data_IF_606825757293
#
_entry.id   IF_606825757293
#
_cell.length_a   1.000
_cell.length_b   1.000
_cell.length_c   1.000
_cell.angle_alpha   90.00
_cell.angle_beta   90.00
_cell.angle_gamma   90.00
#
_symmetry.space_group_name_H-M   'P 1'
#
loop_
_entity.id
_entity.type
_entity.pdbx_description
1 polymer ?
#
# COMPACT_ATOMS: atom_id res chain seq x y z
N UNK A 1 -11.95 3.16 1.85
CA UNK A 1 -11.85 3.67 0.61
C UNK A 1 -10.22 4.45 1.31
N UNK A 2 -9.02 4.01 0.05
CA UNK A 2 -7.93 4.38 0.24
C UNK A 2 -7.03 3.54 -0.34
N UNK A 3 -7.18 2.73 -1.36
CA UNK A 3 -6.31 2.17 -2.47
C UNK A 3 -6.17 2.90 -3.76
N UNK A 4 -7.14 3.67 -4.06
CA UNK A 4 -7.20 4.18 -5.68
C UNK A 4 -6.09 5.10 -5.87
N UNK A 5 -5.97 5.87 -5.27
CA UNK A 5 -4.89 7.29 -5.28
C UNK A 5 -3.51 6.69 -5.86
N UNK A 6 -3.21 5.61 -5.20
CA UNK A 6 -1.62 5.44 -5.96
C UNK A 6 -1.51 4.42 -6.87
N UNK A 7 -2.75 3.78 -7.40
CA UNK A 7 -2.35 3.69 -8.94
C UNK A 7 -2.71 4.79 -9.92
N UNK A 8 -3.32 6.29 -9.43
CA UNK A 8 -3.72 7.01 -10.41
C UNK A 8 -2.77 7.67 -10.97
N UNK A 9 -1.50 7.91 -9.79
CA UNK A 9 0.03 8.33 -9.99
C UNK A 9 0.77 8.09 -11.10
N UNK A 10 0.91 7.04 -10.79
CA UNK A 10 1.56 6.18 -12.43
C UNK A 10 0.98 5.90 -13.30
N UNK A 11 -0.20 5.57 -13.85
CA UNK A 11 -0.75 5.81 -14.87
C UNK A 11 -0.66 7.61 -15.46
N UNK A 12 -0.49 8.48 -14.93
CA UNK A 12 -0.49 9.78 -15.19
C UNK A 12 1.30 10.30 -15.27
N UNK A 13 2.17 9.55 -14.87
CA UNK A 13 3.30 9.42 -14.84
C UNK A 13 3.87 8.83 -16.22
N UNK A 14 3.38 7.65 -16.42
CA UNK A 14 3.75 6.52 -17.76
C UNK A 14 2.86 7.41 -18.83
N UNK A 15 1.85 8.03 -18.80
CA UNK A 15 1.17 8.80 -19.88
C UNK A 15 2.06 10.24 -20.07
N UNK A 16 2.71 11.30 -19.38
CA UNK A 16 3.43 12.56 -19.58
C UNK A 16 4.92 11.53 -20.27
N UNK A 17 5.23 10.84 -19.51
CA UNK A 17 6.59 10.33 -20.32
C UNK A 17 6.13 9.95 -21.28
N UNK A 18 5.53 9.39 -21.90
CA UNK A 18 5.22 8.65 -23.33
C UNK A 18 4.79 9.70 -24.20
N UNK A 19 3.64 10.61 -23.59
CA UNK A 19 3.54 11.83 -24.81
C UNK A 19 4.49 12.38 -24.69
N UNK A 20 5.47 13.02 -23.33
CA UNK A 20 6.50 14.13 -23.80
C UNK A 20 7.60 13.42 -25.57
N UNK A 21 7.50 11.70 -25.24
CA UNK A 21 8.60 11.23 -26.29
C UNK A 21 7.46 10.73 -27.94
N UNK A 22 6.31 11.33 -27.56
CA UNK A 22 5.51 11.14 -29.04
C UNK A 22 6.19 12.28 -29.82
N UNK A 23 5.67 13.58 -28.90
CA UNK A 23 6.15 14.89 -29.59
C UNK A 23 7.84 14.90 -29.63
N UNK A 24 8.74 14.41 -29.01
CA UNK A 24 10.03 14.81 -29.66
C UNK A 24 10.24 13.56 -30.63
N UNK A 25 9.92 12.51 -30.92
CA UNK A 25 10.03 11.96 -31.92
C UNK A 25 8.84 12.75 -33.43
N UNK A 26 8.14 13.62 -33.32
CA UNK A 26 7.73 14.58 -34.38
C UNK A 26 8.48 15.74 -34.28
N UNK A 27 9.36 16.43 -33.43
CA UNK A 27 10.05 17.50 -33.63
C UNK A 27 11.70 16.84 -34.54
N UNK A 28 11.69 16.01 -33.80
CA UNK A 28 13.39 14.84 -34.63
C UNK A 28 12.54 14.97 -36.37
N UNK A 29 11.76 14.48 -36.93
CA UNK A 29 11.50 14.61 -37.90
C UNK A 29 11.50 15.70 -38.94
N UNK A 30 11.59 16.77 -38.62
CA UNK A 30 12.04 18.27 -38.74
C UNK A 30 13.26 18.65 -38.75
N UNK A 31 14.15 18.01 -37.64
CA UNK A 31 15.20 18.11 -37.40
C UNK A 31 16.14 17.28 -38.52
N UNK A 32 15.65 17.58 -39.91
CA UNK A 32 16.30 16.89 -41.06
C UNK A 32 17.93 16.90 -40.99
N UNK A 33 18.63 17.92 -40.13
CA UNK A 33 20.10 17.79 -40.37
C UNK A 33 20.37 17.33 -38.73
N UNK A 34 21.19 16.22 -38.29
CA UNK A 34 21.63 15.54 -37.30
C UNK A 34 22.56 16.86 -37.27
N UNK A 35 22.89 16.52 -35.62
CA UNK A 35 24.12 17.66 -35.58
C UNK A 35 25.54 17.00 -35.85
N UNK A 36 25.49 15.74 -36.03
CA UNK A 36 26.64 15.22 -36.99
C UNK A 36 26.60 15.31 -38.53
N UNK A 37 25.50 15.21 -39.17
CA UNK A 37 25.40 15.90 -40.67
C UNK A 37 25.96 17.31 -40.24
N UNK A 38 25.56 18.36 -40.12
CA UNK A 38 25.89 19.47 -39.63
C UNK A 38 27.68 19.53 -39.89
N UNK A 39 28.45 19.10 -38.81
CA UNK A 39 29.67 19.05 -38.50
C UNK A 39 30.22 18.23 -39.90
N UNK A 40 30.18 17.12 -40.44
CA UNK A 40 30.36 16.31 -41.72
C UNK A 40 30.38 17.59 -42.95
N UNK A 41 29.21 17.58 -43.14
CA UNK A 41 29.08 19.27 -44.29
C UNK A 41 29.44 20.04 -44.02
N UNK A 42 30.47 20.75 -43.07
CA UNK A 42 31.43 21.71 -42.73
C UNK A 42 32.90 21.07 -43.24
N UNK A 43 32.91 19.91 -42.71
CA UNK A 43 34.29 19.10 -42.83
C UNK A 43 34.27 19.13 -44.96
N UNK A 44 33.39 18.33 -44.91
CA UNK A 44 33.65 18.24 -46.24
C UNK A 44 33.92 19.36 -47.17
N UNK A 45 32.93 20.55 -46.71
CA UNK A 45 33.30 22.07 -47.55
C UNK A 45 34.64 22.31 -47.29
N UNK A 46 35.47 22.47 -45.89
CA UNK A 46 36.61 22.63 -45.84
C UNK A 46 37.61 21.92 -46.91
N UNK A 47 37.50 20.73 -46.19
CA UNK A 47 38.23 19.70 -47.30
C UNK A 47 37.80 19.88 -49.05
N UNK A 48 37.18 20.23 -49.18
CA UNK A 48 36.51 20.69 -50.90
C UNK A 48 37.17 21.30 -51.41
N UNK A 49 37.18 22.89 -50.13
CA UNK A 49 37.63 24.01 -50.58
C UNK A 49 39.41 24.15 -50.56
N UNK A 50 39.89 22.98 -49.71
CA UNK A 50 41.14 23.15 -50.24
C UNK A 50 41.79 21.92 -50.93
N UNK A 51 40.78 21.28 -51.70
CA UNK A 51 41.15 20.35 -52.82
C UNK A 51 41.10 21.75 -54.17
N UNK A 52 39.85 22.18 -53.88
CA UNK A 52 40.22 23.91 -55.29
C UNK A 52 41.47 24.76 -54.93
N UNK A 53 41.78 24.80 -53.84
CA UNK A 53 42.58 25.65 -53.98
C UNK A 53 44.30 25.52 -53.50
N UNK A 54 44.61 24.02 -53.54
CA UNK A 54 45.52 23.60 -54.06
C UNK A 54 45.84 23.46 -55.80
N UNK A 55 44.65 23.07 -56.70
CA UNK A 55 44.88 23.40 -58.06
C UNK A 55 45.47 24.59 -58.84
N UNK A 56 44.88 25.84 -57.72
CA UNK A 56 44.98 27.68 -58.20
C UNK A 56 46.79 27.94 -57.94
N UNK A 57 46.69 28.01 -56.69
CA UNK A 57 48.01 28.18 -55.93
C UNK A 57 48.25 27.73 -54.53
N UNK A 58 49.61 26.89 -54.70
CA UNK A 58 49.95 26.40 -53.47
C UNK A 58 50.09 26.91 -51.94
N UNK A 59 50.38 28.33 -52.25
CA UNK A 59 50.71 29.38 -51.29
C UNK A 59 49.11 29.97 -50.23
N UNK A 60 48.18 29.45 -50.85
CA UNK A 60 46.90 30.13 -50.68
C UNK A 60 46.21 28.60 -49.56
N UNK A 61 46.61 27.80 -49.94
CA UNK A 61 46.32 26.16 -49.11
C UNK A 61 47.51 26.66 -47.77
N UNK A 62 48.56 26.76 -47.23
CA UNK A 62 48.98 27.51 -45.52
C UNK A 62 48.13 28.58 -45.64
N UNK A 63 47.84 29.52 -46.07
CA UNK A 63 47.22 30.76 -45.81
C UNK A 63 45.27 29.97 -45.02
N UNK A 64 44.76 29.45 -45.63
CA UNK A 64 43.83 29.06 -45.49
C UNK A 64 43.88 27.90 -44.25
N UNK A 65 44.98 26.95 -44.32
CA UNK A 65 44.96 26.20 -43.27
C UNK A 65 45.37 26.63 -41.67
N UNK A 66 46.57 27.53 -41.74
CA UNK A 66 46.42 29.01 -40.57
C UNK A 66 45.33 29.84 -40.13
N UNK A 67 44.32 29.94 -41.17
CA UNK A 67 42.91 30.80 -40.95
C UNK A 67 41.81 29.81 -40.28
N UNK A 68 41.93 28.51 -41.02
CA UNK A 68 41.06 27.63 -40.54
C UNK A 68 41.56 27.44 -38.88
N UNK A 69 42.76 26.51 -38.62
CA UNK A 69 43.00 26.82 -37.09
C UNK A 69 42.78 27.76 -36.14
N UNK A 70 43.00 29.29 -36.58
CA UNK A 70 42.59 30.10 -36.11
C UNK A 70 40.62 30.59 -36.09
N UNK A 71 40.17 30.02 -36.99
CA UNK A 71 38.64 30.16 -36.81
C UNK A 71 38.22 28.82 -35.88
N UNK A 72 38.72 27.86 -35.79
CA UNK A 72 38.51 26.44 -35.07
C UNK A 72 38.48 27.48 -33.24
N UNK A 73 39.65 27.89 -32.98
CA UNK A 73 40.20 27.94 -31.74
C UNK A 73 39.43 29.13 -31.29
N UNK A 74 39.19 30.10 -32.36
CA UNK A 74 38.49 30.97 -31.73
C UNK A 74 37.11 31.09 -32.03
N UNK A 75 36.16 29.90 -32.48
CA UNK A 75 35.01 29.61 -32.24
C UNK A 75 34.70 29.01 -31.54
N UNK A 76 35.75 28.02 -30.88
CA UNK A 76 35.39 27.38 -29.65
C UNK A 76 35.75 28.50 -28.40
N UNK A 77 36.11 29.42 -28.46
CA UNK A 77 36.89 30.40 -27.43
C UNK A 77 35.68 31.69 -27.27
N UNK A 78 35.40 31.93 -28.46
CA UNK A 78 34.44 33.52 -28.58
C UNK A 78 33.20 32.95 -29.42
N UNK A 79 32.71 32.14 -29.85
CA UNK A 79 31.89 31.79 -30.50
C UNK A 79 31.45 32.64 -31.93
N UNK A 80 30.43 32.66 -32.13
CA UNK A 80 29.58 34.04 -33.10
C UNK A 80 30.88 34.94 -33.21
N UNK A 81 31.19 36.09 -31.88
CA UNK A 81 32.11 36.93 -31.88
C UNK A 81 33.22 36.32 -32.73
N UNK A 82 34.25 35.36 -32.29
CA UNK A 82 35.81 35.10 -32.87
C UNK A 82 35.59 34.52 -34.10
N UNK A 83 34.04 34.18 -34.56
CA UNK A 83 34.21 33.56 -36.19
C UNK A 83 33.90 35.40 -37.01
N UNK A 84 33.40 36.22 -36.03
CA UNK A 84 33.12 37.17 -37.15
C UNK A 84 34.29 38.04 -36.83
N UNK A 85 34.99 38.28 -35.95
CA UNK A 85 36.47 38.85 -36.30
C UNK A 85 37.55 38.01 -37.14
N UNK A 86 37.69 36.51 -36.96
CA UNK A 86 38.39 35.71 -37.62
C UNK A 86 38.09 35.93 -39.48
N UNK A 87 36.76 36.16 -39.68
CA UNK A 87 35.88 36.06 -40.85
C UNK A 87 36.78 37.01 -41.33
N UNK A 88 36.61 38.56 -40.45
CA UNK A 88 36.77 39.77 -41.31
C UNK A 88 38.32 39.93 -41.80
N UNK A 89 39.07 39.00 -40.92
CA UNK A 89 40.69 39.65 -40.74
C UNK A 89 41.32 38.36 -42.07
N UNK A 90 40.05 37.42 -42.34
CA UNK A 90 40.34 36.43 -43.40
C UNK A 90 40.35 37.03 -44.93
N UNK A 91 39.27 37.81 -44.73
CA UNK A 91 38.67 38.85 -45.89
C UNK A 91 39.43 39.90 -46.48
N UNK A 92 40.00 40.56 -45.43
CA UNK A 92 40.74 41.49 -45.68
C UNK A 92 42.32 41.16 -46.03
N UNK A 93 43.06 40.34 -45.74
CA UNK A 93 44.18 39.28 -45.81
C UNK A 93 43.92 39.28 -47.35
N UNK A 94 43.14 37.80 -47.43
CA UNK A 94 42.43 37.48 -48.94
C UNK A 94 42.65 38.44 -49.73
N UNK A 95 41.94 39.24 -49.72
CA UNK A 95 41.42 40.39 -50.73
C UNK A 95 42.58 41.23 -50.65
N UNK A 96 43.25 41.35 -50.22
CA UNK A 96 44.85 42.17 -49.98
C UNK A 96 46.06 41.53 -50.92
N UNK A 97 46.11 40.21 -50.94
CA UNK A 97 46.68 39.39 -50.97
C UNK A 97 46.71 39.04 -52.96
N UNK A 98 45.23 39.07 -53.23
CA UNK A 98 44.84 38.15 -54.50
C UNK A 98 43.85 39.10 -55.62
N UNK A 99 44.31 40.61 -55.08
CA UNK A 99 43.05 41.34 -56.28
C UNK A 99 43.81 41.47 -58.07
N UNK A 100 44.97 41.27 -57.61
CA UNK A 100 46.22 41.02 -58.85
C UNK A 100 46.67 40.06 -59.52
N UNK A 101 46.54 39.07 -59.13
CA UNK A 101 46.95 37.43 -59.77
C UNK A 101 45.84 36.45 -59.96
N UNK A 102 45.07 36.85 -59.76
CA UNK A 102 43.53 35.88 -60.31
C UNK A 102 42.85 36.31 -61.35
N UNK A 103 43.17 34.80 -62.67
CA UNK A 103 42.69 35.25 -63.80
C UNK A 103 41.19 35.12 -63.67
N UNK A 104 40.18 34.77 -62.61
CA UNK A 104 38.71 35.29 -62.22
C UNK A 104 38.63 35.20 -61.03
N UNK A 105 37.86 36.92 -61.01
CA UNK A 105 37.18 37.26 -60.01
C UNK A 105 36.11 36.62 -59.40
N UNK A 106 35.68 35.24 -60.21
CA UNK A 106 34.05 34.81 -59.69
C UNK A 106 35.15 33.63 -59.11
N UNK A 107 36.28 33.24 -59.22
CA UNK A 107 37.08 31.73 -58.72
C UNK A 107 37.19 32.22 -57.21
N UNK A 108 37.99 33.17 -56.85
CA UNK A 108 38.42 34.05 -55.96
C UNK A 108 37.16 33.87 -54.84
N UNK A 109 36.35 34.99 -55.49
CA UNK A 109 34.95 34.90 -54.59
C UNK A 109 34.35 33.68 -54.00
N UNK A 110 33.94 32.61 -55.20
CA UNK A 110 33.32 31.75 -54.44
C UNK A 110 34.20 30.43 -53.83
N UNK A 111 35.44 31.05 -53.54
CA UNK A 111 36.66 29.92 -52.44
C UNK A 111 36.03 30.75 -51.11
N UNK A 112 36.57 32.02 -51.42
CA UNK A 112 36.29 32.93 -50.03
C UNK A 112 34.77 32.51 -49.12
N UNK A 113 33.74 32.64 -50.01
CA UNK A 113 32.41 32.73 -49.54
C UNK A 113 31.81 30.67 -49.37
N UNK A 114 32.52 30.18 -49.92
CA UNK A 114 32.45 28.63 -49.20
C UNK A 114 32.81 28.59 -48.06
N UNK A 115 34.32 29.02 -47.50
CA UNK A 115 35.25 28.83 -46.69
C UNK A 115 34.53 30.05 -45.55
N UNK A 116 34.10 30.93 -45.98
CA UNK A 116 32.73 31.59 -44.61
C UNK A 116 31.97 30.79 -44.18
N UNK A 117 30.91 30.45 -45.29
CA UNK A 117 29.87 29.55 -44.80
C UNK A 117 30.29 28.33 -44.33
N UNK A 118 31.39 27.68 -44.76
CA UNK A 118 31.84 26.08 -44.05
C UNK A 118 32.18 26.68 -42.37
N UNK A 119 33.12 27.86 -41.84
CA UNK A 119 32.90 27.96 -41.01
C UNK A 119 31.80 28.25 -40.24
N UNK A 120 30.90 29.16 -40.85
CA UNK A 120 29.63 29.58 -40.34
C UNK A 120 28.59 28.18 -40.08
N UNK A 121 28.97 27.25 -41.08
CA UNK A 121 27.98 26.10 -40.52
C UNK A 121 28.64 25.33 -39.09
N UNK A 122 29.89 25.72 -39.00
CA UNK A 122 30.89 24.59 -37.73
C UNK A 122 30.34 25.54 -36.55
N UNK A 123 30.39 26.84 -36.33
CA UNK A 123 29.89 27.88 -35.43
C UNK A 123 28.38 27.36 -35.21
N UNK A 124 27.39 27.35 -35.82
CA UNK A 124 25.89 27.05 -35.56
C UNK A 124 26.07 25.69 -34.83
N UNK A 125 26.97 24.61 -35.37
CA UNK A 125 27.10 23.21 -35.28
C UNK A 125 27.13 23.15 -33.07
N UNK A 126 28.23 24.04 -32.87
CA UNK A 126 28.94 24.43 -31.39
C UNK A 126 27.54 24.97 -30.57
N UNK A 127 26.91 25.76 -31.34
CA UNK A 127 26.10 26.56 -30.34
C UNK A 127 24.92 25.30 -30.35
N UNK A 128 24.44 24.64 -30.95
CA UNK A 128 23.33 23.78 -31.54
C UNK A 128 23.49 22.35 -30.13
N UNK A 129 24.57 22.32 -29.76
CA UNK A 129 25.50 21.49 -28.92
C UNK A 129 25.06 21.80 -27.83
N UNK A 130 25.60 22.78 -27.14
CA UNK A 130 25.76 24.00 -26.19
C UNK A 130 23.95 24.24 -25.77
N UNK A 131 23.06 23.99 -26.91
CA UNK A 131 21.76 24.48 -26.08
C UNK A 131 21.31 22.94 -26.02
N UNK A 132 21.53 21.95 -26.56
CA UNK A 132 21.09 20.65 -26.26
C UNK A 132 21.16 19.85 -25.29
N UNK A 133 22.60 20.46 -24.38
CA UNK A 133 23.59 20.30 -23.20
C UNK A 133 22.88 21.02 -22.26
N UNK A 134 22.66 22.11 -22.26
CA UNK A 134 22.08 23.21 -21.46
C UNK A 134 20.26 22.56 -21.16
N UNK A 135 19.75 22.11 -21.85
CA UNK A 135 18.33 21.48 -21.89
C UNK A 135 18.34 20.11 -21.59
N UNK A 136 19.67 18.83 -21.68
CA UNK A 136 19.55 18.07 -20.99
C UNK A 136 20.00 18.32 -20.04
N UNK A 137 20.90 19.22 -18.96
CA UNK A 137 21.24 19.78 -17.74
C UNK A 137 20.01 20.03 -17.55
N UNK A 138 19.02 20.53 -17.81
CA UNK A 138 18.16 21.42 -16.98
C UNK A 138 16.89 20.43 -16.58
N UNK A 139 16.90 19.35 -17.19
CA UNK A 139 15.59 18.01 -17.53
C UNK A 139 16.17 16.97 -16.37
N UNK A 140 17.22 17.29 -16.20
CA UNK A 140 18.11 16.20 -15.36
C UNK A 140 17.83 16.68 -13.95
N UNK A 141 18.32 18.14 -13.95
CA UNK A 141 18.26 19.31 -12.32
C UNK A 141 16.89 19.04 -12.11
N UNK A 142 15.58 19.15 -12.76
CA UNK A 142 14.29 19.06 -13.18
C UNK A 142 14.16 17.44 -12.59
N UNK A 143 14.20 16.69 -13.03
CA UNK A 143 14.24 15.05 -12.69
C UNK A 143 14.53 14.62 -10.81
N UNK A 144 15.85 15.45 -10.48
CA UNK A 144 16.67 15.20 -9.97
C UNK A 144 16.48 15.69 -8.32
N UNK A 145 15.09 16.76 -8.31
CA UNK A 145 14.64 17.17 -8.00
C UNK A 145 13.47 17.05 -7.46
N UNK A 146 12.48 16.34 -8.53
CA UNK A 146 11.45 15.51 -8.17
C UNK A 146 11.35 14.44 -7.42
N UNK A 147 12.87 13.90 -7.75
CA UNK A 147 13.01 12.31 -6.90
C UNK A 147 13.36 12.85 -5.43
N UNK A 148 13.99 13.88 -5.52
CA UNK A 148 14.36 14.09 -3.77
C UNK A 148 12.95 14.91 -3.11
N UNK A 149 11.99 15.67 -3.80
CA UNK A 149 10.76 15.73 -3.50
C UNK A 149 10.16 14.61 -2.90
N UNK A 150 9.68 13.39 -3.68
CA UNK A 150 9.31 12.10 -3.70
C UNK A 150 10.11 11.33 -2.39
N UNK A 151 11.25 11.38 -2.74
CA UNK A 151 12.35 10.74 -1.18
C UNK A 151 11.94 11.23 0.03
N UNK A 152 11.95 13.00 0.45
CA UNK A 152 11.32 13.25 1.11
C UNK A 152 9.90 12.83 1.98
N UNK A 153 9.02 13.18 1.19
CA UNK A 153 7.61 12.72 1.53
C UNK A 153 7.53 11.34 1.27
N UNK A 154 7.94 9.84 1.24
CA UNK A 154 8.21 8.91 1.39
C UNK A 154 9.29 8.88 3.18
N UNK A 155 10.12 9.12 3.07
CA UNK A 155 10.53 9.19 4.39
C UNK A 155 10.19 9.64 5.52
N UNK A 156 8.99 11.01 5.34
CA UNK A 156 7.51 11.09 6.14
C UNK A 156 6.61 10.12 6.46
N UNK A 157 6.20 9.68 5.00
CA UNK A 157 5.15 8.42 5.33
C UNK A 157 5.60 7.37 6.32
N UNK A 158 6.81 7.02 5.76
CA UNK A 158 7.19 5.79 7.04
C UNK A 158 7.99 6.32 7.92
N UNK A 159 8.33 7.30 8.49
CA UNK A 159 8.31 7.78 10.01
C UNK A 159 7.02 7.77 10.45
N UNK A 160 5.99 8.56 9.84
CA UNK A 160 4.45 8.50 10.38
C UNK A 160 3.89 7.44 10.95
N UNK A 161 4.10 6.19 9.76
CA UNK A 161 3.53 4.83 9.89
C UNK A 161 4.69 3.97 11.31
N UNK A 162 5.36 4.35 11.50
CA UNK A 162 6.78 3.80 12.58
C UNK A 162 5.62 4.33 13.48
N UNK A 163 5.88 5.95 13.65
CA UNK A 163 4.80 5.91 14.97
C UNK A 163 3.71 5.78 14.98
N UNK A 164 2.81 5.21 14.30
CA UNK A 164 1.45 4.62 14.35
C UNK A 164 1.67 3.25 14.66
N UNK A 165 2.09 2.71 14.21
CA UNK A 165 2.76 1.20 15.15
C UNK A 165 3.48 1.22 16.24
N UNK A 166 4.49 2.22 16.66
CA UNK A 166 4.40 2.02 17.96
C UNK A 166 3.44 2.69 19.23
N UNK A 167 2.65 3.75 18.36
CA UNK A 167 1.17 3.68 19.48
C UNK A 167 0.21 2.12 19.66
N UNK A 168 -0.03 1.73 18.31
CA UNK A 168 -0.82 0.45 18.19
C UNK A 168 -0.64 -0.32 19.88
N UNK A 169 1.43 -1.08 19.36
CA UNK A 169 2.05 -1.94 19.70
C UNK A 169 1.80 -1.12 21.73
N UNK A 170 2.17 -0.25 22.27
CA UNK A 170 1.72 0.29 23.66
C UNK A 170 0.28 0.29 24.09
N UNK A 171 -0.39 0.61 23.14
CA UNK A 171 -1.95 0.36 23.54
C UNK A 171 -2.15 -0.90 23.10
N UNK A 172 -1.69 -2.18 22.64
CA UNK A 172 -2.26 -3.73 22.61
C UNK A 172 -1.33 -3.91 24.06
N UNK A 173 -0.04 -3.49 24.15
CA UNK A 173 0.57 -4.42 25.51
C UNK A 173 -0.38 -3.22 26.89
N UNK A 174 -0.92 -2.07 26.96
CA UNK A 174 -1.75 -1.96 28.08
C UNK A 174 -3.04 -2.56 27.75
N UNK A 175 -3.88 -3.20 26.55
CA UNK A 175 -5.28 -4.05 27.11
C UNK A 175 -4.24 -5.08 27.45
N UNK A 176 -3.20 -6.12 27.07
CA UNK A 176 -3.02 -7.02 27.54
C UNK A 176 -2.89 -6.97 28.85
N UNK A 177 -2.55 -6.19 29.19
CA UNK A 177 -1.82 -5.86 30.98
C UNK A 177 -3.09 -5.81 31.95
N UNK A 178 -4.28 -4.98 31.50
CA UNK A 178 -5.76 -5.26 31.81
C UNK A 178 -6.34 -6.32 31.53
N UNK A 179 -6.35 -7.17 30.61
CA UNK A 179 -6.41 -8.30 30.29
C UNK A 179 -6.48 -9.34 30.90
N UNK A 180 -5.14 -9.60 31.74
CA UNK A 180 -4.33 -10.52 32.96
C UNK A 180 -5.17 -10.17 34.30
N UNK A 181 -4.71 -8.58 34.23
CA UNK A 181 -5.27 -7.98 35.52
C UNK A 181 -7.24 -8.66 35.91
N UNK A 182 -7.69 -8.59 35.10
CA UNK A 182 -9.17 -8.79 35.21
C UNK A 182 -9.17 -10.55 34.89
N UNK A 183 -8.47 -11.32 34.55
CA UNK A 183 -8.32 -12.40 35.05
C UNK A 183 -8.00 -13.09 36.66
N UNK A 184 -6.92 -12.21 36.69
CA UNK A 184 -6.50 -12.62 38.07
C UNK A 184 -7.78 -12.54 39.11
N UNK A 185 -8.24 -11.25 38.98
CA UNK A 185 -9.51 -10.91 39.90
C UNK A 185 -10.63 -12.08 39.51
N UNK A 186 -11.02 -12.42 38.25
CA UNK A 186 -11.68 -13.71 38.02
C UNK A 186 -11.62 -14.72 39.18
N UNK A 187 -10.26 -15.16 38.47
CA UNK A 187 -9.73 -16.32 39.08
C UNK A 187 -10.04 -15.98 40.96
N UNK A 188 -9.63 -15.32 41.36
CA UNK A 188 -10.07 -14.78 42.81
C UNK A 188 -11.21 -15.03 43.21
N UNK A 189 -12.28 -14.30 42.30
CA UNK A 189 -13.45 -14.30 42.65
C UNK A 189 -13.97 -15.44 42.77
N UNK A 190 -13.67 -16.39 41.78
CA UNK A 190 -13.74 -17.76 41.61
C UNK A 190 -13.36 -18.59 42.68
N UNK A 191 -12.20 -18.52 43.29
CA UNK A 191 -11.72 -18.78 44.30
C UNK A 191 -12.52 -18.68 45.85
N UNK A 192 -13.06 -17.55 45.84
CA UNK A 192 -14.00 -17.12 47.00
C UNK A 192 -15.33 -17.58 46.81
N UNK A 193 -15.74 -17.89 45.62
CA UNK A 193 -17.19 -18.53 45.01
C UNK A 193 -16.84 -20.15 45.56
N UNK A 194 -16.19 -20.80 45.61
CA UNK A 194 -15.64 -22.07 46.05
C UNK A 194 -15.87 -22.35 47.45
N UNK A 195 -15.05 -21.32 48.21
CA UNK A 195 -15.25 -21.55 50.03
C UNK A 195 -16.05 -20.85 50.35
N UNK A 196 -17.07 -20.17 49.50
CA UNK A 196 -18.72 -19.70 50.29
C UNK A 196 -19.41 -21.21 49.48
N UNK A 197 -19.68 -21.38 48.68
CA UNK A 197 -20.01 -22.96 48.15
C UNK A 197 -19.87 -23.88 49.23
N UNK A 198 -18.56 -24.15 49.85
CA UNK A 198 -17.76 -25.16 50.87
C UNK A 198 -18.39 -24.78 52.08
N UNK A 199 -18.23 -23.53 52.66
CA UNK A 199 -18.79 -22.86 53.81
C UNK A 199 -20.62 -22.77 53.97
N UNK A 200 -21.31 -22.96 52.95
CA UNK A 200 -22.64 -23.15 52.89
C UNK A 200 -22.73 -24.77 52.72
N UNK A 201 -22.33 -25.92 52.40
CA UNK A 201 -22.30 -26.97 52.13
C UNK A 201 -22.11 -27.23 53.67
N UNK A 202 -21.11 -26.99 54.76
CA UNK A 202 -20.90 -27.16 56.03
C UNK A 202 -22.31 -26.66 56.74
N UNK A 203 -22.54 -25.77 56.56
CA UNK A 203 -23.60 -24.87 57.26
C UNK A 203 -24.83 -25.90 57.34
N UNK A 204 -25.41 -26.59 55.88
CA UNK A 204 -26.15 -27.40 55.58
C UNK A 204 -26.02 -29.07 55.85
N UNK A 205 -25.01 -29.07 56.36
CA UNK A 205 -24.61 -30.58 56.83
C UNK A 205 -24.70 -30.25 58.70
N UNK A 206 -24.45 -28.91 59.25
CA UNK A 206 -24.69 -29.00 60.63
C UNK A 206 -26.20 -28.43 60.71
N UNK A 207 -26.94 -28.20 60.00
CA UNK A 207 -28.32 -28.32 60.29
C UNK A 207 -29.26 -29.68 60.39
N UNK A 208 -28.48 -30.30 59.29
CA UNK A 208 -29.34 -31.83 58.83
C UNK A 208 -28.60 -32.45 60.46
N UNK A 209 -27.67 -32.34 60.99
CA UNK A 209 -27.26 -32.82 62.20
C UNK A 209 -27.94 -32.77 63.40
N UNK A 210 -28.36 -31.20 63.59
CA UNK A 210 -29.44 -30.31 64.48
C UNK A 210 -30.17 -31.05 64.35
N UNK A 211 -31.01 -31.24 63.22
CA UNK A 211 -32.13 -31.41 62.89
C UNK A 211 -32.25 -33.26 63.42
N UNK A 212 -31.45 -34.00 63.21
CA UNK A 212 -31.24 -35.41 63.84
C UNK A 212 -31.20 -35.45 64.91
N UNK A 213 -30.66 -34.73 65.96
CA UNK A 213 -30.51 -34.64 67.19
C UNK A 213 -31.60 -33.75 67.92
N UNK A 214 -32.48 -33.20 67.51
CA UNK A 214 -33.69 -32.57 67.75
C UNK A 214 -34.88 -33.45 67.63
N UNK A 215 -34.67 -34.44 66.42
CA UNK A 215 -35.35 -36.02 65.99
C UNK A 215 -35.26 -36.16 67.51
N UNK A 216 -34.24 -36.91 67.76
CA UNK A 216 -33.64 -38.14 69.05
C UNK A 216 -34.14 -37.56 69.91
N UNK A 217 -34.37 -35.90 70.59
CA UNK A 217 -34.56 -35.44 72.04
C UNK A 217 -36.06 -35.75 71.88
N UNK A 218 -37.13 -34.91 70.64
CA UNK A 218 -38.12 -35.31 70.45
C UNK A 218 -38.78 -36.47 70.73
N UNK A 219 -37.95 -37.44 70.35
CA UNK A 219 -38.80 -38.88 70.50
C UNK A 219 -38.63 -39.44 71.74
N UNK A 220 -37.59 -38.87 72.41
CA UNK A 220 -36.88 -38.79 74.08
C UNK A 220 -38.37 -38.57 74.79
N UNK A 221 -38.15 -37.17 74.78
CA UNK A 221 -39.50 -36.79 75.42
C UNK A 221 -40.85 -36.99 74.77
N UNK A 222 -41.09 -37.41 73.64
CA UNK A 222 -42.48 -37.75 73.73
C UNK A 222 -42.54 -39.43 74.36
N UNK A 223 -41.28 -40.09 74.59
CA UNK A 223 -41.29 -41.37 75.12
C UNK A 223 -41.14 -41.15 76.50
N UNK A 224 -40.68 -39.77 77.43
CA UNK A 224 -41.08 -39.51 78.38
C UNK A 224 -42.61 -39.25 78.59
N UNK A 225 -43.03 -38.30 77.84
CA UNK A 225 -44.21 -37.80 78.71
C UNK A 225 -45.63 -38.89 78.18
N UNK A 226 -45.34 -39.89 76.98
CA UNK A 226 -46.34 -40.89 77.25
C UNK A 226 -46.21 -41.58 78.31
N UNK A 227 -44.93 -42.15 78.55
CA UNK A 227 -44.84 -42.61 79.82
C UNK A 227 -44.87 -43.96 79.80
N UNK A 228 -43.85 -44.79 79.93
CA UNK A 228 -44.07 -46.23 80.83
C UNK A 228 -45.12 -45.79 81.98
N UNK A 229 -46.74 -47.21 81.85
CA UNK A 229 -47.79 -47.03 82.12
C UNK A 229 -47.42 -46.91 83.75
N UNK A 230 -46.26 -46.51 84.69
CA UNK A 230 -46.02 -46.53 86.22
C UNK A 230 -45.87 -46.23 86.83
N UNK A 231 -45.31 -44.90 86.53
CA UNK A 231 -45.31 -43.12 87.02
C UNK A 231 -46.20 -41.88 86.45
N UNK A 232 -47.33 -42.00 87.59
CA UNK A 232 -47.85 -40.75 87.42
C UNK A 232 -46.82 -39.47 88.12
N UNK A 233 -46.70 -38.43 87.21
CA UNK A 233 -46.29 -36.77 87.29
C UNK A 233 -47.70 -36.03 87.00
N UNK A 234 -47.99 -35.72 88.10
CA UNK A 234 -48.87 -34.54 88.24
C UNK A 234 -50.07 -34.87 89.38
N UNK A 235 -49.21 -34.28 90.27
CA UNK A 235 -50.19 -34.35 91.66
C UNK A 235 -51.50 -33.10 91.75
N UNK A 236 -51.13 -31.97 91.07
CA UNK A 236 -51.73 -30.47 91.09
C UNK A 236 -53.11 -30.55 90.85
N UNK A 237 -54.04 -31.40 90.59
CA UNK A 237 -55.60 -31.58 90.55
C UNK A 237 -55.94 -31.75 91.90
N UNK A 238 -56.22 -31.07 92.69
CA UNK A 238 -57.06 -31.23 93.80
C UNK A 238 -56.83 -30.06 94.68
N UNK A 239 -57.48 -28.57 93.98
CA UNK A 239 -57.95 -27.89 94.51
C UNK A 239 -59.50 -27.35 95.62
N UNK A 240 -58.79 -28.28 96.96
CA UNK A 240 -59.62 -28.14 98.02
C UNK A 240 -59.18 -27.16 98.67
N UNK A 241 -60.41 -25.80 98.84
CA UNK A 241 -60.28 -24.63 99.44
C UNK A 241 -59.67 -25.10 101.12
N UNK A 242 -58.83 -24.24 101.95
CA UNK A 242 -58.40 -24.43 103.10
C UNK A 242 -57.69 -22.95 103.34
N UNK A 243 -58.83 -22.59 103.54
CA UNK A 243 -58.33 -20.81 104.34
C UNK A 243 -57.84 -21.24 105.82
N UNK A 244 -57.15 -20.92 106.52
CA UNK A 244 -56.61 -20.93 108.18
C UNK A 244 -55.37 -20.02 108.25
N UNK A 245 -55.78 -18.93 108.84
CA UNK A 245 -55.28 -17.08 109.47
C UNK A 245 -53.32 -17.90 109.60
N UNK A 246 -52.95 -17.17 109.39
CA UNK A 246 -51.70 -16.67 110.63
C UNK A 246 -51.60 -15.41 110.00
N UNK A 247 -51.14 -14.10 111.13
CA UNK A 247 -50.70 -12.91 111.77
C UNK A 247 -48.89 -12.92 111.22
N UNK A 248 -48.83 -12.19 109.47
CA UNK A 248 -47.23 -12.49 109.53
C UNK A 248 -47.31 -11.19 107.90
N UNK A 249 -47.86 -10.04 108.29
CA UNK A 249 -48.14 -9.05 107.37
C UNK A 249 -46.94 -8.51 106.29
N UNK A 250 -45.57 -8.68 107.24
CA UNK A 250 -44.14 -8.07 106.90
C UNK A 250 -43.80 -8.67 105.53
N UNK A 251 -43.39 -10.09 105.92
CA UNK A 251 -42.85 -10.39 104.98
C UNK A 251 -42.89 -11.00 103.70
N UNK A 252 -43.88 -11.33 103.62
CA UNK A 252 -45.26 -11.30 102.25
C UNK A 252 -45.12 -10.08 101.16
N UNK A 253 -45.16 -9.17 102.06
CA UNK A 253 -45.02 -7.29 101.52
C UNK A 253 -43.56 -7.31 100.91
N UNK A 254 -42.04 -7.52 101.62
CA UNK A 254 -41.56 -7.91 101.32
C UNK A 254 -40.56 -8.53 99.61
N UNK A 255 -41.55 -9.70 99.49
CA UNK A 255 -41.60 -11.08 98.61
C UNK A 255 -42.18 -10.25 97.25
N UNK A 256 -43.33 -9.85 97.54
CA UNK A 256 -44.10 -9.54 96.69
C UNK A 256 -43.77 -8.16 95.95
N UNK A 257 -42.57 -7.03 96.58
CA UNK A 257 -42.00 -6.27 96.29
C UNK A 257 -40.51 -6.63 95.87
N UNK A 258 -39.93 -7.54 95.92
CA UNK A 258 -38.68 -8.30 95.58
C UNK A 258 -39.29 -8.85 94.03
N UNK A 259 -40.15 -9.58 93.79
CA UNK A 259 -41.14 -10.19 92.98
C UNK A 259 -41.19 -9.42 91.55
N UNK A 260 -41.84 -7.83 92.33
CA UNK A 260 -42.57 -7.07 91.48
C UNK A 260 -40.73 -6.28 90.78
N UNK A 261 -39.98 -6.07 91.57
CA UNK A 261 -38.91 -5.44 91.24
C UNK A 261 -38.02 -6.27 89.91
N UNK A 262 -37.52 -7.49 90.08
CA UNK A 262 -37.26 -8.82 89.29
C UNK A 262 -38.07 -8.61 87.70
N UNK A 263 -39.62 -8.69 88.45
CA UNK A 263 -40.17 -8.28 87.14
C UNK A 263 -40.08 -7.19 85.88
N UNK A 264 -39.65 -5.87 87.00
CA UNK A 264 -39.53 -4.80 86.20
C UNK A 264 -38.11 -4.45 85.75
N UNK A 265 -36.66 -5.11 86.27
CA UNK A 265 -35.64 -5.69 85.79
C UNK A 265 -35.93 -6.38 84.50
N UNK A 266 -36.80 -7.46 84.12
CA UNK A 266 -37.07 -8.37 82.75
C UNK A 266 -37.81 -8.09 82.29
N UNK A 267 -38.95 -6.80 82.58
CA UNK A 267 -39.48 -5.72 81.17
C UNK A 267 -38.71 -4.87 80.77
N UNK A 268 -37.60 -4.23 81.70
CA UNK A 268 -36.54 -3.28 80.76
C UNK A 268 -35.79 -4.26 79.99
N UNK A 269 -35.57 -5.42 80.28
CA UNK A 269 -34.35 -6.34 79.64
C UNK A 269 -34.87 -6.59 78.44
N UNK A 270 -36.32 -7.03 78.19
CA UNK A 270 -36.72 -7.27 77.20
C UNK A 270 -37.20 -5.87 76.32
N UNK A 271 -37.37 -4.64 76.64
CA UNK A 271 -37.61 -3.78 76.21
C UNK A 271 -36.28 -3.17 75.50
N UNK A 272 -34.84 -3.31 76.25
CA UNK A 272 -34.01 -3.45 75.07
C UNK A 272 -33.63 -4.05 74.18
N UNK A 273 -33.72 -5.30 74.26
CA UNK A 273 -34.38 -6.81 73.47
C UNK A 273 -34.87 -6.10 71.86
N UNK A 274 -36.13 -5.78 72.24
CA UNK A 274 -37.14 -5.16 71.33
C UNK A 274 -36.62 -4.39 70.46
N UNK A 275 -35.46 -2.86 71.40
CA UNK A 275 -34.94 -1.98 70.36
C UNK A 275 -33.93 -2.16 69.46
N UNK A 276 -32.96 -3.22 70.43
CA UNK A 276 -31.60 -3.87 69.25
C UNK A 276 -32.94 -5.03 68.22
N UNK A 277 -33.88 -5.65 67.94
CA UNK A 277 -34.32 -5.92 67.24
C UNK A 277 -35.05 -5.02 66.09
N UNK A 278 -35.59 -3.90 66.63
CA UNK A 278 -35.74 -3.03 65.69
C UNK A 278 -34.68 -1.93 64.72
N UNK A 279 -33.82 -2.27 65.71
CA UNK A 279 -32.55 -1.74 64.77
C UNK A 279 -31.75 -2.46 63.85
N UNK A 280 -32.00 -4.12 63.89
CA UNK A 280 -31.47 -5.01 63.25
C UNK A 280 -31.98 -5.14 62.11
N UNK A 281 -33.47 -4.84 62.00
CA UNK A 281 -34.50 -5.15 61.27
C UNK A 281 -34.53 -3.98 60.21
N UNK A 282 -34.12 -2.79 60.74
CA UNK A 282 -33.66 -1.54 60.08
C UNK A 282 -32.61 -1.53 59.26
N UNK A 283 -31.56 -2.42 59.90
CA UNK A 283 -30.37 -2.67 59.14
C UNK A 283 -30.54 -3.22 57.60
N UNK A 284 -31.22 -4.85 58.43
CA UNK A 284 -31.59 -5.60 57.43
C UNK A 284 -32.77 -4.91 56.13
N UNK A 285 -33.69 -4.31 56.54
CA UNK A 285 -34.46 -3.30 55.49
C UNK A 285 -33.43 -2.60 53.83
N UNK A 286 -32.89 -2.19 55.27
CA UNK A 286 -31.88 -0.87 54.21
C UNK A 286 -31.35 -1.70 53.17
N UNK A 287 -30.35 -3.17 53.61
CA UNK A 287 -29.80 -4.25 52.98
C UNK A 287 -30.40 -4.49 51.79
N UNK A 288 -31.88 -4.70 52.03
CA UNK A 288 -32.49 -5.19 51.10
C UNK A 288 -33.06 -4.31 50.08
N UNK A 289 -32.93 -3.19 50.18
CA UNK A 289 -33.29 -2.36 49.73
C UNK A 289 -32.30 -1.78 48.18
N UNK A 290 -30.67 -2.01 49.13
CA UNK A 290 -29.79 -2.09 48.13
C UNK A 290 -29.65 -2.94 47.41
N UNK A 291 -29.82 -4.16 47.81
CA UNK A 291 -29.83 -5.69 46.70
C UNK A 291 -30.94 -5.77 45.70
N UNK A 292 -31.71 -4.86 45.80
CA UNK A 292 -32.95 -4.72 44.90
C UNK A 292 -32.65 -3.80 43.98
N UNK A 293 -32.02 -2.69 44.15
CA UNK A 293 -31.29 -1.60 43.35
C UNK A 293 -30.77 -2.78 42.39
N UNK A 294 -29.44 -3.27 43.31
CA UNK A 294 -28.86 -4.18 42.24
C UNK A 294 -29.37 -5.16 41.14
N UNK A 295 -30.51 -5.56 41.55
CA UNK A 295 -30.90 -6.82 40.84
C UNK A 295 -31.58 -5.64 39.64
N UNK A 296 -32.26 -4.93 39.72
CA UNK A 296 -32.64 -3.52 38.64
C UNK A 296 -31.67 -3.20 37.76
N UNK A 297 -30.15 -3.26 38.16
CA UNK A 297 -29.02 -2.86 37.67
C UNK A 297 -28.40 -3.96 36.67
N UNK A 298 -28.27 -5.70 37.15
CA UNK A 298 -28.28 -6.61 36.53
C UNK A 298 -29.59 -7.03 35.67
N UNK A 299 -30.83 -6.84 35.91
CA UNK A 299 -31.28 -6.97 34.38
C UNK A 299 -31.75 -6.12 33.75
N UNK A 300 -31.01 -4.37 33.67
CA UNK A 300 -30.54 -3.61 32.82
C UNK A 300 -29.60 -4.28 32.05
N UNK A 301 -28.39 -4.54 32.58
CA UNK A 301 -27.56 -5.27 31.82
C UNK A 301 -27.82 -6.54 31.33
N UNK A 302 -28.63 -7.59 31.49
CA UNK A 302 -29.45 -8.62 30.77
C UNK A 302 -29.87 -8.08 29.46
N UNK A 303 -30.64 -6.94 29.84
CA UNK A 303 -31.63 -6.71 28.56
C UNK A 303 -30.41 -5.84 27.36
N UNK A 304 -29.76 -5.15 27.64
CA UNK A 304 -28.06 -4.91 26.73
C UNK A 304 -27.34 -6.04 26.33
N UNK A 305 -27.07 -7.31 26.77
CA UNK A 305 -26.47 -8.58 27.00
C UNK A 305 -26.98 -9.17 25.63
N UNK A 306 -28.88 -9.09 25.19
CA UNK A 306 -30.15 -9.16 24.91
C UNK A 306 -29.91 -9.09 23.74
N UNK A 307 -29.58 -7.40 23.48
CA UNK A 307 -29.98 -6.49 22.46
C UNK A 307 -28.40 -6.90 21.70
N UNK A 308 -27.62 -6.88 22.43
CA UNK A 308 -26.06 -7.86 21.45
C UNK A 308 -25.95 -8.68 20.99
N UNK A 309 -26.41 -9.73 21.52
CA UNK A 309 -26.87 -10.96 20.92
C UNK A 309 -27.44 -11.00 20.02
N UNK A 310 -28.67 -9.99 19.64
CA UNK A 310 -29.35 -9.89 18.79
C UNK A 310 -28.74 -9.25 17.17
N UNK A 311 -27.91 -8.05 17.73
CA UNK A 311 -27.28 -7.51 16.78
C UNK A 311 -25.98 -8.61 16.24
N UNK A 312 -25.24 -9.46 17.01
CA UNK A 312 -24.40 -10.79 16.38
C UNK A 312 -24.99 -11.73 15.83
N UNK A 313 -26.39 -12.05 15.86
CA UNK A 313 -27.49 -12.71 15.64
C UNK A 313 -27.54 -12.29 13.79
N UNK A 314 -27.58 -10.98 13.78
CA UNK A 314 -28.13 -10.54 12.91
C UNK A 314 -26.57 -10.27 11.82
N UNK A 315 -25.40 -10.29 12.09
CA UNK A 315 -24.45 -10.11 11.75
C UNK A 315 -23.82 -11.28 11.17
N UNK A 316 -24.35 -12.22 11.95
CA UNK A 316 -23.65 -13.88 11.64
C UNK A 316 -24.91 -14.30 10.02
N UNK A 317 -25.71 -13.72 10.22
CA UNK A 317 -27.08 -13.90 8.79
C UNK A 317 -26.32 -12.69 8.00
N UNK A 318 -26.40 -12.09 8.00
CA UNK A 318 -25.82 -10.98 7.14
C UNK A 318 -24.09 -11.65 6.33
N UNK A 319 -23.24 -12.26 7.30
CA UNK A 319 -22.21 -13.05 6.96
C UNK A 319 -22.22 -14.50 5.89
N UNK A 320 -23.20 -15.11 6.68
CA UNK A 320 -23.65 -16.31 5.97
C UNK A 320 -24.23 -15.87 4.49
N UNK A 321 -25.11 -14.72 4.39
CA UNK A 321 -25.50 -14.35 3.01
C UNK A 321 -24.51 -13.95 2.26
N UNK A 322 -23.63 -13.29 2.85
CA UNK A 322 -22.30 -12.56 2.34
C UNK A 322 -21.29 -14.27 1.41
N UNK A 323 -21.30 -15.02 2.69
CA UNK A 323 -20.86 -16.18 2.00
C UNK A 323 -21.09 -17.13 0.93
N UNK A 324 -22.91 -17.30 1.07
CA UNK A 324 -23.65 -18.03 0.22
C UNK A 324 -23.85 -16.74 -1.24
N UNK A 325 -23.39 -15.55 -1.57
CA UNK A 325 -23.30 -15.23 -2.69
C UNK A 325 -21.72 -14.92 -3.03
N UNK A 326 -20.82 -15.05 -2.18
CA UNK A 326 -19.32 -15.61 -2.56
C UNK A 326 -19.24 -17.00 -3.24
N UNK A 327 -19.65 -17.80 -2.73
CA UNK A 327 -20.06 -19.26 -2.73
C UNK A 327 -21.00 -19.20 -4.48
N UNK A 328 -21.40 -18.96 -4.48
CA UNK A 328 -22.37 -18.65 -5.71
C UNK A 328 -21.55 -18.07 -6.66
N UNK A 329 -21.49 -16.86 -6.53
CA UNK A 329 -20.19 -16.34 -7.50
C UNK A 329 -19.23 -17.48 -7.78
N UNK A 330 -18.28 -17.46 -6.68
CA UNK A 330 -17.64 -19.02 -7.14
C UNK A 330 -18.22 -20.26 -8.03
N UNK A 331 -19.14 -20.26 -7.81
CA UNK A 331 -19.79 -21.82 -8.20
C UNK A 331 -20.34 -20.79 -9.88
N UNK A 332 -20.77 -19.85 -9.93
CA UNK A 332 -20.60 -19.36 -11.45
C UNK A 332 -19.38 -19.30 -12.18
N UNK A 333 -18.13 -19.33 -11.29
CA UNK A 333 -17.00 -19.36 -11.91
C UNK A 333 -16.26 -20.81 -12.33
N UNK A 334 -16.97 -21.63 -11.85
CA UNK A 334 -16.58 -23.26 -11.61
C UNK A 334 -17.05 -23.87 -13.06
N UNK A 335 -17.49 -23.14 -14.45
CA UNK A 335 -16.68 -23.79 -15.57
C UNK A 335 -16.92 -23.28 -16.60
N UNK A 336 -16.00 -23.57 -17.22
CA UNK A 336 -14.67 -24.28 -17.51
C UNK A 336 -13.66 -23.71 -17.94
N UNK A 337 -12.92 -22.77 -16.69
CA UNK A 337 -11.55 -21.98 -16.28
C UNK A 337 -10.35 -22.56 -16.72
N UNK A 338 -10.79 -24.21 -16.70
CA UNK A 338 -9.46 -25.06 -16.33
C UNK A 338 -9.22 -25.41 -17.93
N UNK A 339 -9.88 -25.35 -18.77
CA UNK A 339 -9.56 -25.69 -20.37
C UNK A 339 -9.26 -24.48 -20.77
N UNK A 340 -9.55 -23.39 -20.69
CA UNK A 340 -9.49 -22.00 -20.93
C UNK A 340 -7.71 -21.50 -20.57
N UNK A 341 -7.37 -21.78 -19.68
CA UNK A 341 -5.98 -21.80 -19.27
C UNK A 341 -5.28 -22.53 -19.78
N UNK A 342 -5.40 -23.73 -20.27
CA UNK A 342 -4.67 -24.82 -20.76
C UNK A 342 -4.72 -24.30 -22.66
N UNK A 343 -5.92 -23.85 -22.99
CA UNK A 343 -6.18 -22.90 -24.05
C UNK A 343 -4.84 -21.82 -24.46
N UNK A 344 -5.07 -20.92 -23.22
CA UNK A 344 -4.28 -19.58 -23.27
C UNK A 344 -2.90 -20.28 -23.34
N UNK A 345 -2.59 -20.88 -22.55
CA UNK A 345 -1.04 -21.81 -22.51
C UNK A 345 -0.39 -22.29 -23.87
N UNK A 346 -0.98 -22.72 -24.39
CA UNK A 346 -0.66 -23.88 -25.70
C UNK A 346 -0.93 -23.16 -27.10
N UNK A 347 -2.21 -21.68 -26.78
CA UNK A 347 -2.06 -20.63 -28.04
C UNK A 347 -0.80 -19.90 -27.58
N UNK A 348 -0.51 -19.16 -26.39
CA UNK A 348 0.81 -18.55 -25.93
C UNK A 348 2.04 -19.58 -26.76
N UNK A 349 2.15 -20.85 -26.34
CA UNK A 349 3.65 -21.60 -26.94
C UNK A 349 3.36 -21.57 -28.47
N UNK A 350 1.83 -21.38 -29.49
CA UNK A 350 1.66 -21.52 -30.27
C UNK A 350 1.97 -20.27 -31.05
N UNK A 351 1.31 -18.87 -30.45
CA UNK A 351 2.27 -17.92 -30.99
C UNK A 351 3.72 -17.49 -30.93
N UNK A 352 4.24 -18.36 -29.80
CA UNK A 352 5.76 -17.94 -29.56
C UNK A 352 6.88 -18.69 -30.84
N UNK A 353 6.00 -19.90 -30.88
CA UNK A 353 7.09 -20.87 -32.03
C UNK A 353 6.77 -20.28 -33.73
N UNK A 354 5.71 -19.33 -33.70
CA UNK A 354 4.98 -19.07 -34.65
C UNK A 354 6.06 -17.87 -34.94
N UNK A 355 6.38 -16.44 -34.12
CA UNK A 355 7.52 -16.06 -33.80
C UNK A 355 8.42 -16.15 -34.11
N UNK A 356 9.21 -17.49 -33.67
CA UNK A 356 10.27 -18.02 -33.96
C UNK A 356 10.54 -18.49 -35.28
N UNK A 357 9.25 -18.85 -36.11
CA UNK A 357 9.23 -19.29 -37.75
C UNK A 357 9.53 -18.07 -38.33
N UNK A 358 8.50 -17.14 -37.67
CA UNK A 358 8.70 -15.92 -39.13
C UNK A 358 10.15 -14.79 -39.03
N UNK A 359 10.69 -14.53 -37.35
CA UNK A 359 11.89 -14.40 -36.95
C UNK A 359 12.82 -15.12 -38.57
N UNK A 360 12.62 -16.35 -38.55
CA UNK A 360 13.72 -17.44 -39.16
C UNK A 360 13.84 -17.15 -40.63
N UNK A 361 12.11 -17.02 -40.62
CA UNK A 361 12.13 -16.65 -42.50
C UNK A 361 12.28 -15.17 -42.52
N UNK A 362 12.16 -14.25 -41.82
CA UNK A 362 12.67 -13.18 -42.13
C UNK A 362 14.12 -12.87 -42.25
N UNK A 363 14.51 -13.40 -41.73
CA UNK A 363 16.18 -13.43 -41.35
C UNK A 363 17.26 -14.39 -42.92
N UNK A 364 15.85 -15.05 -43.21
CA UNK A 364 16.21 -15.80 -44.60
C UNK A 364 16.00 -15.27 -45.57
N UNK A 365 14.86 -14.31 -45.92
CA UNK A 365 14.32 -13.47 -46.57
C UNK A 365 15.55 -12.11 -46.68
N UNK A 366 15.74 -11.53 -45.51
CA UNK A 366 17.04 -10.63 -45.39
C UNK A 366 17.91 -11.55 -45.93
N UNK A 367 18.69 -12.76 -45.89
CA UNK A 367 19.62 -12.86 -46.72
C UNK A 367 20.10 -13.30 -48.06
N UNK A 368 18.37 -13.76 -48.27
CA UNK A 368 18.24 -13.74 -50.09
C UNK A 368 17.93 -12.34 -50.70
N UNK A 369 17.82 -11.03 -49.63
CA UNK A 369 18.02 -9.72 -50.45
C UNK A 369 19.04 -9.37 -50.16
N UNK A 370 19.87 -9.61 -49.42
CA UNK A 370 21.15 -9.73 -49.57
C UNK A 370 22.26 -10.29 -50.61
N UNK A 371 22.00 -11.48 -51.00
CA UNK A 371 22.35 -12.57 -52.28
C UNK A 371 22.07 -11.28 -52.97
N UNK A 372 20.94 -11.51 -53.63
CA UNK A 372 20.11 -10.59 -54.72
C UNK A 372 20.80 -9.16 -54.55
N UNK A 373 21.15 -8.67 -53.71
CA UNK A 373 21.74 -7.29 -53.83
C UNK A 373 22.92 -7.28 -54.18
N UNK A 374 23.82 -8.70 -53.80
CA UNK A 374 25.33 -8.87 -54.05
C UNK A 374 25.51 -8.87 -55.44
N UNK A 375 24.35 -10.12 -55.99
CA UNK A 375 24.31 -10.10 -57.51
C UNK A 375 24.24 -9.25 -58.28
N UNK A 376 23.40 -8.71 -57.83
CA UNK A 376 22.84 -7.46 -58.32
C UNK A 376 24.19 -6.26 -58.29
N UNK A 377 24.88 -6.46 -57.39
CA UNK A 377 26.49 -5.44 -57.13
C UNK A 377 27.12 -5.79 -58.37
N UNK A 378 27.43 -7.18 -58.36
CA UNK A 378 28.12 -7.95 -59.14
C UNK A 378 27.43 -7.81 -60.78
N UNK A 379 26.51 -7.95 -61.05
CA UNK A 379 26.13 -7.42 -62.25
C UNK A 379 25.83 -6.15 -62.87
N UNK A 380 25.66 -5.04 -61.73
CA UNK A 380 26.01 -3.53 -61.81
C UNK A 380 27.47 -3.32 -62.55
N UNK A 381 28.58 -4.22 -61.85
CA UNK A 381 30.03 -4.29 -61.73
C UNK A 381 30.34 -4.72 -63.69
N UNK A 382 29.63 -5.69 -64.13
CA UNK A 382 29.38 -6.45 -65.00
C UNK A 382 28.63 -5.59 -66.12
N UNK A 383 27.47 -5.09 -65.69
CA UNK A 383 27.29 -3.95 -67.44
C UNK A 383 27.68 -2.91 -67.21
N UNK A 384 28.56 -2.44 -66.29
CA UNK A 384 29.17 -1.22 -66.00
C UNK A 384 30.23 -1.88 -67.43
N UNK A 385 30.67 -2.80 -67.78
CA UNK A 385 31.68 -3.66 -68.87
C UNK A 385 30.66 -3.48 -69.80
N UNK A 386 29.79 -3.59 -69.64
CA UNK A 386 28.53 -4.10 -71.14
C UNK A 386 27.71 -2.88 -70.89
N UNK A 387 27.28 -1.86 -71.79
CA UNK A 387 26.23 -1.41 -71.83
C UNK A 387 25.38 -2.14 -72.32
N UNK A 388 23.82 -2.19 -71.80
CA UNK A 388 22.72 -2.07 -72.43
C UNK A 388 21.36 -2.65 -71.27
N UNK A 389 20.56 -1.53 -70.97
CA UNK A 389 19.31 -1.37 -70.42
C UNK A 389 18.87 -2.79 -70.09
N UNK A 390 18.59 -2.34 -68.52
CA UNK A 390 17.82 -3.03 -66.83
C UNK A 390 16.37 -3.30 -67.39
N UNK A 391 15.51 -4.40 -67.38
CA UNK A 391 14.72 -5.12 -67.30
C UNK A 391 13.94 -4.85 -66.20
N UNK A 392 12.34 -4.65 -66.80
CA UNK A 392 11.83 -3.97 -65.71
C UNK A 392 11.09 -5.16 -64.60
N UNK A 393 11.42 -5.85 -65.05
CA UNK A 393 10.74 -7.16 -64.13
C UNK A 393 11.53 -7.67 -62.65
N UNK A 394 12.75 -6.56 -62.82
CA UNK A 394 13.37 -7.03 -61.49
C UNK A 394 13.17 -6.24 -60.79
N UNK A 395 12.92 -4.76 -60.98
CA UNK A 395 12.31 -3.62 -59.98
C UNK A 395 11.29 -4.07 -59.86
N UNK A 396 10.49 -4.79 -60.46
CA UNK A 396 8.87 -5.34 -59.94
C UNK A 396 9.04 -6.61 -58.76
N UNK A 397 9.66 -6.88 -58.81
CA UNK A 397 10.26 -8.34 -57.44
C UNK A 397 10.61 -6.89 -56.93
N UNK A 398 11.80 -6.37 -56.73
CA UNK A 398 12.41 -5.82 -55.44
C UNK A 398 11.06 -5.04 -55.04
N UNK A 399 10.19 -4.32 -55.38
CA UNK A 399 8.75 -3.90 -55.09
C UNK A 399 8.13 -4.29 -54.38
N UNK A 400 7.91 -5.75 -54.95
CA UNK A 400 6.56 -6.66 -54.02
C UNK A 400 7.47 -7.14 -52.98
N UNK A 401 8.87 -7.54 -52.89
CA UNK A 401 9.47 -7.81 -51.54
C UNK A 401 9.41 -6.71 -50.68
N UNK A 402 9.98 -5.59 -51.00
CA UNK A 402 9.59 -4.22 -50.12
C UNK A 402 8.29 -4.48 -48.93
N UNK A 403 7.05 -4.53 -50.38
CA UNK A 403 5.84 -4.07 -49.96
C UNK A 403 5.49 -5.37 -48.99
N UNK A 404 6.33 -6.93 -49.09
CA UNK A 404 5.90 -7.95 -48.41
C UNK A 404 6.85 -7.64 -46.73
N UNK A 405 7.48 -6.99 -46.88
CA UNK A 405 8.31 -6.30 -45.25
C UNK A 405 7.41 -5.45 -44.69
N UNK A 406 6.78 -4.21 -45.30
CA UNK A 406 6.02 -3.69 -44.43
C UNK A 406 4.40 -4.32 -44.13
N UNK A 407 4.01 -5.17 -45.23
CA UNK A 407 2.95 -5.75 -44.34
C UNK A 407 3.28 -6.42 -43.38
N UNK A 408 4.75 -7.29 -43.11
CA UNK A 408 4.61 -8.37 -41.88
C UNK A 408 4.91 -7.57 -40.90
N UNK A 409 5.69 -6.30 -41.28
CA UNK A 409 5.93 -5.64 -39.72
C UNK A 409 5.11 -5.25 -38.99
N UNK A 410 4.09 -4.50 -39.97
CA UNK A 410 2.37 -3.91 -39.84
C UNK A 410 1.83 -4.70 -38.66
N UNK A 411 1.67 -6.09 -38.98
CA UNK A 411 1.23 -7.46 -38.43
C UNK A 411 1.85 -7.44 -37.08
N UNK A 412 3.25 -7.59 -37.15
CA UNK A 412 3.97 -7.81 -35.61
C UNK A 412 3.12 -6.85 -34.76
N UNK A 413 3.38 -5.36 -35.18
CA UNK A 413 3.34 -3.98 -34.49
C UNK A 413 1.83 -4.35 -33.94
N UNK A 414 0.81 -4.59 -34.68
CA UNK A 414 -0.67 -5.37 -34.08
C UNK A 414 -0.71 -6.07 -33.30
N UNK A 415 -0.10 -7.17 -33.47
CA UNK A 415 0.37 -8.63 -32.44
C UNK A 415 0.95 -8.10 -30.83
N UNK A 416 2.11 -7.37 -31.25
CA UNK A 416 2.34 -6.86 -30.07
C UNK A 416 1.21 -5.76 -29.00
N UNK A 417 0.50 -5.01 -30.00
CA UNK A 417 -0.76 -4.62 -29.52
C UNK A 417 -1.55 -4.97 -28.57
N UNK A 418 -1.68 -6.35 -29.15
CA UNK A 418 -2.99 -6.90 -28.30
C UNK A 418 -2.33 -7.90 -26.90
N UNK A 419 -1.05 -8.00 -27.42
CA UNK A 419 -0.15 -8.49 -26.17
C UNK A 419 -0.22 -7.56 -25.12
N UNK A 420 0.02 -6.81 -25.39
CA UNK A 420 0.22 -5.38 -24.41
C UNK A 420 -1.36 -5.23 -23.70
N UNK A 421 -2.48 -5.40 -24.50
CA UNK A 421 -3.67 -5.08 -24.04
C UNK A 421 -4.10 -6.40 -23.46
N UNK A 422 -3.67 -7.20 -23.66
CA UNK A 422 -4.41 -8.49 -22.80
C UNK A 422 -3.33 -8.61 -21.44
N UNK A 423 -2.15 -8.44 -21.22
CA UNK A 423 -1.41 -8.02 -19.54
C UNK A 423 -2.16 -6.61 -19.26
N UNK A 424 -2.71 -5.88 -19.11
CA UNK A 424 -3.17 -4.75 -18.53
C UNK A 424 -4.66 -5.23 -18.52
N UNK A 425 -5.30 -5.90 -18.54
CA UNK A 425 -6.37 -6.10 -17.65
C UNK A 425 -6.14 -7.36 -17.03
#
# INVERSE_FOLDING_TARGET
MGFEAMHVFNKHLYQKVYQGFRWETLLGRYRSFSIEWVFLSSIVLIFGGLGCASIVDTTLLLLIMCFSILALVASIYFRFWGYGVVSCLFLFVYYYKHIGTCSSLLWALGLSTAFLLSWGIFVLGITLIDEENQEQKQKYDQLSNQYAEIQVSYDKAVHDKAMACEFLEKRAHALESELQESRTLLQDSCKKQEHMALDLQILADQKNSWLEDYAILHNEYVRLVAGDETTSVFSWVSGKETFSNSEGRSEDAELWLRALHEKDEKMASLENELIEEKLSRKSLENECHSLKSDIEEIDQLRSRLEEFQNLLSQKDKELTQLHALVNQQKALVKTPVADEFKSYKDKYLQLKMQFAEKTEALAEVRKELFLVREDYLALQKQEEMTSNFVDMKDIEMIQNLLAHIECLEEEITSLEGLISHNLSQ
#
